data_IF_326004772735
#
_entry.id   IF_326004772735
#
_cell.length_a   1.000
_cell.length_b   1.000
_cell.length_c   1.000
_cell.angle_alpha   90.00
_cell.angle_beta   90.00
_cell.angle_gamma   90.00
#
_symmetry.space_group_name_H-M   'P 1'
#
loop_
_entity.id
_entity.type
_entity.pdbx_description
1 polymer ?
#
# COMPACT_ATOMS: atom_id res chain seq x y z
N UNK A 1 -25.30 34.32 65.72
CA UNK A 1 -25.24 34.71 64.33
C UNK A 1 -24.30 35.23 63.41
N UNK A 2 -23.79 33.93 62.64
CA UNK A 2 -23.32 34.39 61.65
C UNK A 2 -24.15 33.65 59.80
N UNK A 3 -24.39 34.70 59.45
CA UNK A 3 -24.92 34.73 57.74
C UNK A 3 -23.85 34.44 57.40
N UNK A 4 -23.57 33.23 56.46
CA UNK A 4 -22.38 33.00 55.47
C UNK A 4 -23.10 32.62 54.46
N UNK A 5 -23.40 33.82 53.09
CA UNK A 5 -23.06 33.79 51.77
C UNK A 5 -22.32 33.05 50.97
N UNK A 6 -22.31 31.87 50.35
CA UNK A 6 -21.13 31.20 49.66
C UNK A 6 -22.12 30.98 47.85
N UNK A 7 -21.40 31.67 46.77
CA UNK A 7 -21.96 31.93 45.48
C UNK A 7 -22.01 30.04 45.12
N UNK A 8 -23.03 29.81 43.91
CA UNK A 8 -22.75 29.03 43.37
C UNK A 8 -21.80 28.84 41.91
N UNK A 9 -21.36 27.41 42.39
CA UNK A 9 -19.94 26.68 41.55
C UNK A 9 -20.89 26.52 40.75
N UNK A 10 -20.41 26.91 38.98
CA UNK A 10 -20.71 26.53 37.67
C UNK A 10 -20.71 24.92 37.88
N UNK A 11 -20.89 24.10 36.81
CA UNK A 11 -20.74 22.90 36.52
C UNK A 11 -19.70 23.13 35.53
N UNK A 12 -18.83 22.06 35.25
CA UNK A 12 -17.43 21.87 34.53
C UNK A 12 -17.98 22.03 33.23
N UNK A 13 -17.20 22.01 32.04
CA UNK A 13 -16.93 22.33 30.57
C UNK A 13 -17.15 20.43 30.54
N UNK A 14 -18.17 20.09 29.82
CA UNK A 14 -17.98 18.80 28.45
C UNK A 14 -16.42 19.07 28.31
N UNK A 15 -15.73 17.15 28.84
CA UNK A 15 -14.42 17.30 27.92
C UNK A 15 -14.84 16.65 26.78
N UNK A 16 -13.79 17.03 25.33
CA UNK A 16 -13.61 16.78 24.40
C UNK A 16 -13.78 14.92 24.05
N UNK A 17 -14.44 14.76 22.68
CA UNK A 17 -14.14 13.37 23.09
C UNK A 17 -12.51 12.93 22.76
N UNK A 18 -12.44 11.87 23.66
CA UNK A 18 -11.01 11.35 23.63
C UNK A 18 -11.19 10.49 21.57
N UNK A 19 -10.11 10.72 21.23
CA UNK A 19 -9.63 9.76 20.16
C UNK A 19 -10.30 8.40 20.10
N UNK A 20 -11.09 8.06 19.40
CA UNK A 20 -11.51 6.82 19.44
C UNK A 20 -10.90 6.28 19.10
N UNK A 21 -10.23 4.71 19.72
CA UNK A 21 -9.04 3.93 19.71
C UNK A 21 -9.39 2.90 18.23
N UNK A 22 -8.49 3.41 17.21
CA UNK A 22 -8.83 2.10 16.22
C UNK A 22 -9.43 0.72 16.73
N UNK A 23 -10.67 0.60 15.80
CA UNK A 23 -12.01 -0.21 16.87
C UNK A 23 -10.74 -1.71 16.89
N UNK A 24 -10.85 -1.95 17.80
CA UNK A 24 -10.58 -3.62 18.17
C UNK A 24 -11.19 -4.60 17.06
N UNK A 25 -10.79 -5.24 16.54
CA UNK A 25 -11.58 -6.07 15.05
C UNK A 25 -11.44 -7.15 15.80
N UNK A 26 -12.16 -7.96 16.21
CA UNK A 26 -12.34 -9.76 16.66
C UNK A 26 -11.42 -10.98 16.45
N UNK A 27 -11.44 -11.40 17.52
CA UNK A 27 -10.43 -12.76 17.95
C UNK A 27 -10.27 -13.81 16.83
N UNK A 28 -9.33 -14.10 16.44
CA UNK A 28 -9.35 -15.50 15.57
C UNK A 28 -8.39 -15.53 14.05
N UNK A 29 -7.65 -14.55 13.61
CA UNK A 29 -6.78 -14.26 12.80
C UNK A 29 -5.59 -14.11 12.35
N UNK A 30 -4.41 -14.74 11.72
CA UNK A 30 -3.04 -14.17 12.17
C UNK A 30 -3.18 -12.66 11.63
N UNK A 31 -3.09 -11.37 12.43
CA UNK A 31 -3.47 -9.85 11.97
C UNK A 31 -2.87 -9.58 10.47
N UNK A 32 -3.39 -9.08 9.59
CA UNK A 32 -3.17 -8.59 8.48
C UNK A 32 -1.55 -8.41 7.96
N UNK A 33 -1.80 -7.45 9.48
CA UNK A 33 -0.18 -6.73 9.71
C UNK A 33 0.70 -7.55 9.53
N UNK A 34 0.55 -8.94 10.63
CA UNK A 34 1.59 -9.64 10.73
C UNK A 34 2.35 -10.75 9.68
N UNK A 35 1.05 -10.69 8.72
CA UNK A 35 1.37 -11.84 7.89
C UNK A 35 2.23 -11.06 6.96
N UNK A 36 1.68 -9.83 6.29
CA UNK A 36 2.36 -9.12 5.40
C UNK A 36 3.53 -8.75 6.33
N UNK A 37 3.81 -8.66 7.55
CA UNK A 37 5.40 -7.86 8.05
C UNK A 37 6.12 -9.65 7.93
N UNK A 38 5.56 -10.84 7.89
CA UNK A 38 6.50 -12.20 8.13
C UNK A 38 6.76 -12.51 6.34
N UNK A 39 5.86 -11.76 5.33
CA UNK A 39 5.95 -11.75 3.85
C UNK A 39 6.84 -10.65 3.25
N UNK A 40 7.11 -10.02 3.78
CA UNK A 40 8.11 -8.45 3.87
C UNK A 40 9.77 -9.31 4.38
N UNK A 41 9.26 -9.69 5.62
CA UNK A 41 10.63 -10.49 5.84
C UNK A 41 11.09 -11.37 4.96
N UNK A 42 10.09 -12.05 4.55
CA UNK A 42 10.25 -13.34 3.23
C UNK A 42 10.98 -12.82 2.22
N UNK A 43 10.28 -11.64 1.58
CA UNK A 43 10.96 -11.02 0.41
C UNK A 43 12.58 -10.51 0.65
N UNK A 44 12.74 -10.04 2.02
CA UNK A 44 14.36 -9.69 2.19
C UNK A 44 15.53 -10.56 2.02
N UNK A 45 14.38 -11.78 2.65
CA UNK A 45 15.41 -13.29 2.29
C UNK A 45 15.49 -13.62 0.80
N UNK A 46 14.90 -12.98 0.29
CA UNK A 46 14.23 -13.64 -1.48
C UNK A 46 13.40 -15.05 -1.38
N UNK A 47 12.59 -15.36 -0.13
CA UNK A 47 12.17 -16.59 -0.19
C UNK A 47 10.82 -15.64 -0.62
N UNK A 48 10.60 -15.79 -2.15
CA UNK A 48 9.79 -15.44 -2.87
C UNK A 48 8.27 -16.28 -2.66
N UNK A 49 8.25 -17.13 -2.36
CA UNK A 49 7.68 -18.22 -2.19
C UNK A 49 6.49 -18.00 -1.39
N UNK A 50 7.57 -17.78 0.41
CA UNK A 50 6.37 -17.55 1.53
C UNK A 50 6.27 -16.08 1.69
N UNK A 51 6.79 -15.26 0.61
CA UNK A 51 6.17 -13.60 0.67
C UNK A 51 4.65 -14.07 -0.11
N UNK A 52 5.15 -14.69 -1.49
CA UNK A 52 3.24 -14.81 -2.30
C UNK A 52 2.57 -15.39 -0.77
N UNK A 53 3.16 -16.49 -0.43
CA UNK A 53 1.48 -16.81 0.38
C UNK A 53 1.20 -16.17 1.44
N UNK A 54 2.09 -15.46 2.21
CA UNK A 54 1.75 -14.05 3.43
C UNK A 54 0.84 -13.66 2.36
N UNK A 55 1.07 -13.06 1.35
CA UNK A 55 0.70 -12.08 0.40
C UNK A 55 -1.15 -12.43 0.38
N UNK A 56 -1.35 -13.66 -0.48
CA UNK A 56 -2.50 -13.95 -0.31
C UNK A 56 -3.36 -14.08 0.45
N UNK A 57 -2.49 -15.06 1.64
CA UNK A 57 -3.30 -14.99 2.70
C UNK A 57 -3.94 -13.42 3.10
N UNK A 58 -3.74 -12.60 3.14
CA UNK A 58 -3.96 -11.42 3.84
C UNK A 58 -5.26 -10.85 2.61
N UNK A 59 -4.94 -10.49 0.99
CA UNK A 59 -6.17 -10.82 0.15
C UNK A 59 -7.25 -12.04 0.54
N UNK A 60 -7.43 -13.40 0.85
CA UNK A 60 -8.40 -14.00 1.01
C UNK A 60 -8.60 -13.76 2.49
N UNK A 61 -8.30 -13.08 3.36
CA UNK A 61 -9.00 -12.86 4.49
C UNK A 61 -9.88 -11.87 4.64
N UNK A 62 -10.46 -11.28 3.25
CA UNK A 62 -11.11 -9.87 2.96
C UNK A 62 -10.63 -8.35 4.38
N UNK A 63 -8.46 -8.42 4.61
CA UNK A 63 -8.55 -7.18 4.96
C UNK A 63 -8.91 -6.33 4.91
N UNK A 64 -9.02 -5.27 5.46
CA UNK A 64 -8.99 -3.79 5.08
C UNK A 64 -8.57 -3.27 3.50
N UNK A 65 -9.26 -2.39 3.05
CA UNK A 65 -8.71 -1.93 1.65
C UNK A 65 -6.84 -1.38 1.74
N UNK A 66 -6.47 -1.27 2.77
CA UNK A 66 -5.26 -0.72 2.70
C UNK A 66 -4.55 -1.62 2.76
N UNK A 67 -4.58 -2.60 3.68
CA UNK A 67 -3.78 -3.96 4.11
C UNK A 67 -3.76 -4.92 2.46
N UNK A 68 -4.96 -4.45 1.77
CA UNK A 68 -5.25 -5.55 0.51
C UNK A 68 -4.26 -5.02 -0.46
N UNK A 69 -4.14 -3.43 -0.59
CA UNK A 69 -2.95 -2.57 -1.18
C UNK A 69 -1.76 -3.13 -1.35
N UNK A 70 -1.54 -3.15 0.48
CA UNK A 70 -0.37 -3.52 0.59
C UNK A 70 -0.18 -5.39 0.17
N UNK A 71 -0.64 -6.04 0.66
CA UNK A 71 -0.74 -7.59 0.47
C UNK A 71 -0.83 -7.70 -1.29
N UNK A 72 -1.17 -6.76 -2.19
CA UNK A 72 -1.17 -6.63 -3.90
C UNK A 72 0.39 -6.41 -4.08
N UNK A 73 0.85 -5.31 -3.34
CA UNK A 73 2.17 -4.50 -3.30
C UNK A 73 3.56 -5.68 -3.29
N UNK A 74 3.15 -6.55 -2.19
CA UNK A 74 4.36 -7.35 -2.00
C UNK A 74 3.71 -8.87 -2.70
N UNK A 75 2.60 -8.93 -3.44
CA UNK A 75 2.47 -10.10 -4.07
C UNK A 75 3.22 -9.69 -5.48
N UNK A 76 2.88 -8.78 -5.59
CA UNK A 76 3.97 -7.99 -7.40
C UNK A 76 5.15 -7.93 -6.95
N UNK A 77 5.82 -7.80 -5.57
CA UNK A 77 7.19 -7.58 -5.93
C UNK A 77 7.51 -9.16 -5.85
N UNK A 78 6.69 -9.92 -4.87
CA UNK A 78 7.43 -11.47 -4.93
C UNK A 78 7.48 -12.27 -6.06
N UNK A 79 6.07 -11.84 -7.07
CA UNK A 79 6.22 -12.58 -8.55
C UNK A 79 7.10 -11.61 -9.47
N UNK A 80 7.50 -10.39 -9.35
CA UNK A 80 8.79 -10.23 -9.75
C UNK A 80 10.16 -10.75 -9.80
N UNK A 81 10.18 -11.20 -8.08
CA UNK A 81 11.71 -12.42 -7.93
C UNK A 81 11.20 -13.32 -8.04
N UNK A 82 10.37 -14.09 -8.08
CA UNK A 82 10.00 -15.63 -8.97
C UNK A 82 10.32 -15.42 -10.71
N UNK A 83 10.09 -14.54 -11.53
CA UNK A 83 10.12 -13.55 -12.84
C UNK A 83 8.78 -14.04 -13.60
N UNK A 84 7.95 -14.50 -12.42
CA UNK A 84 6.06 -14.19 -13.08
C UNK A 84 5.79 -12.48 -13.19
N UNK A 85 6.38 -12.19 -14.31
CA UNK A 85 5.93 -10.72 -14.49
C UNK A 85 4.73 -10.54 -14.96
N UNK A 86 3.87 -11.41 -15.32
CA UNK A 86 2.51 -11.41 -16.20
C UNK A 86 1.91 -11.29 -14.59
N UNK A 87 2.02 -12.42 -13.65
CA UNK A 87 0.78 -12.25 -12.60
C UNK A 87 1.23 -11.31 -11.74
N UNK A 88 2.42 -10.30 -11.72
CA UNK A 88 2.93 -9.77 -10.94
C UNK A 88 2.86 -8.15 -11.61
N UNK A 89 2.36 -8.21 -13.05
CA UNK A 89 1.60 -7.00 -13.86
C UNK A 89 0.02 -6.77 -13.02
N UNK A 90 -0.78 -8.11 -12.85
CA UNK A 90 -2.31 -8.22 -12.43
C UNK A 90 -2.37 -7.94 -11.25
N UNK A 91 -1.27 -8.23 -10.04
CA UNK A 91 -0.74 -8.17 -8.97
C UNK A 91 -1.26 -6.25 -8.43
N UNK A 92 0.09 -5.42 -8.92
CA UNK A 92 0.09 -4.16 -8.99
C UNK A 92 -0.65 -3.56 -9.85
N UNK A 93 -1.36 -3.58 -10.93
CA UNK A 93 -2.61 -3.02 -11.31
C UNK A 93 -3.85 -3.28 -10.19
N UNK A 94 -3.81 -3.96 -9.06
CA UNK A 94 -4.97 -4.60 -8.62
C UNK A 94 -4.92 -3.66 -7.44
N UNK A 95 -3.10 -3.71 -6.31
CA UNK A 95 -2.74 -2.63 -5.96
C UNK A 95 -3.07 -0.37 -6.39
N UNK A 96 -3.06 -0.60 -7.88
CA UNK A 96 -3.26 0.80 -7.86
C UNK A 96 -4.80 1.05 -7.79
N UNK A 97 -5.49 0.35 -8.94
CA UNK A 97 -7.27 0.33 -8.75
C UNK A 97 -7.43 0.10 -7.38
N UNK A 98 -7.22 -0.03 -6.78
CA UNK A 98 -7.45 0.15 -4.94
C UNK A 98 -7.18 1.33 -4.07
N UNK A 99 -5.73 1.25 -4.58
CA UNK A 99 -5.13 2.01 -3.77
C UNK A 99 -4.82 3.52 -4.75
N UNK A 100 -5.52 4.28 -5.68
CA UNK A 100 -5.15 5.13 -6.71
C UNK A 100 -5.26 6.49 -5.83
N UNK A 101 -6.04 6.87 -5.35
CA UNK A 101 -5.89 8.28 -4.46
C UNK A 101 -4.92 8.10 -3.10
N UNK A 102 -4.50 6.98 -3.41
CA UNK A 102 -3.57 7.11 -2.29
C UNK A 102 -1.78 6.69 -2.41
N UNK A 103 -0.90 7.23 -1.71
CA UNK A 103 0.38 7.32 -1.72
C UNK A 103 0.69 5.81 -2.68
N UNK A 104 0.46 5.00 -2.34
CA UNK A 104 0.72 3.55 -3.01
C UNK A 104 0.08 3.87 -3.74
N UNK A 105 -0.67 4.25 -4.87
CA UNK A 105 -1.01 4.43 -6.18
C UNK A 105 0.42 4.80 -7.21
N UNK A 106 0.74 5.70 -7.33
CA UNK A 106 1.89 5.85 -8.36
C UNK A 106 3.18 5.13 -7.84
N UNK A 107 3.46 4.04 -6.52
CA UNK A 107 3.99 3.39 -6.33
C UNK A 107 3.72 2.08 -6.93
N UNK A 108 2.34 1.20 -7.13
CA UNK A 108 1.73 0.51 -7.74
C UNK A 108 2.12 0.74 -9.21
N UNK A 109 2.10 1.69 -9.84
CA UNK A 109 2.12 1.85 -11.66
C UNK A 109 3.47 1.76 -11.57
N UNK A 110 4.76 2.35 -10.76
CA UNK A 110 6.11 2.12 -11.34
C UNK A 110 6.34 0.82 -11.41
N UNK A 111 5.73 0.08 -10.53
CA UNK A 111 5.88 -1.61 -10.14
C UNK A 111 5.26 -2.50 -11.25
N UNK A 112 4.01 -2.44 -11.85
CA UNK A 112 3.10 -2.56 -13.08
C UNK A 112 4.33 -2.08 -14.46
N UNK A 113 4.58 -1.01 -14.52
CA UNK A 113 5.36 -0.63 -15.52
C UNK A 113 7.02 -1.08 -15.48
N UNK A 114 7.36 -1.25 -14.12
CA UNK A 114 8.98 -2.43 -14.26
C UNK A 114 8.18 -3.98 -14.76
N UNK A 115 6.83 -4.88 -14.25
CA UNK A 115 6.67 -5.78 -14.69
C UNK A 115 6.42 -5.70 -16.49
N UNK A 116 5.94 -4.51 -16.92
CA UNK A 116 5.90 -4.83 -18.18
C UNK A 116 7.17 -4.91 -19.49
N UNK A 117 8.11 -3.77 -18.64
CA UNK A 117 9.53 -4.04 -19.00
C UNK A 117 10.15 -5.30 -18.86
N UNK A 118 10.02 -5.98 -17.86
CA UNK A 118 10.57 -7.64 -17.50
C UNK A 118 9.97 -8.28 -18.46
N UNK A 119 8.94 -8.52 -18.76
CA UNK A 119 7.96 -9.05 -19.73
C UNK A 119 8.24 -8.94 -21.52
N UNK A 120 9.41 -7.41 -22.02
CA UNK A 120 9.65 -6.77 -23.26
C UNK A 120 8.09 -5.68 -23.36
N UNK A 121 7.25 -5.64 -23.20
CA UNK A 121 6.12 -4.68 -23.60
C UNK A 121 6.61 -3.60 -23.13
N UNK A 122 6.88 -3.21 -24.10
CA UNK A 122 7.57 -1.69 -23.53
C UNK A 122 6.72 -1.08 -23.84
N UNK A 123 6.07 -1.00 -24.75
CA UNK A 123 4.67 0.06 -25.25
C UNK A 123 3.91 0.33 -23.77
N UNK A 124 3.88 -0.79 -23.33
CA UNK A 124 2.82 -0.82 -22.02
C UNK A 124 3.19 -0.01 -20.72
N UNK A 125 4.37 -0.42 -20.61
CA UNK A 125 5.65 0.28 -19.74
C UNK A 125 5.50 1.82 -19.88
N UNK A 126 5.57 2.06 -21.16
CA UNK A 126 5.91 3.44 -21.33
C UNK A 126 4.00 4.01 -20.88
N UNK A 127 3.35 3.58 -21.67
CA UNK A 127 2.01 4.16 -21.25
C UNK A 127 1.71 4.24 -20.07
N UNK A 128 1.96 3.64 -19.10
CA UNK A 128 1.85 3.40 -17.52
C UNK A 128 2.62 4.24 -17.17
N UNK A 129 3.51 4.88 -17.61
CA UNK A 129 4.66 5.64 -16.87
C UNK A 129 4.40 7.07 -17.40
N UNK A 130 3.72 7.09 -18.25
CA UNK A 130 2.89 8.25 -18.84
C UNK A 130 1.53 8.20 -17.96
N UNK A 131 0.81 7.45 -17.86
CA UNK A 131 -0.33 7.58 -16.43
C UNK A 131 -0.12 7.98 -15.21
N UNK A 132 1.13 7.55 -15.31
CA UNK A 132 1.88 8.09 -14.00
C UNK A 132 1.81 9.65 -13.75
N UNK A 133 2.69 9.95 -14.95
CA UNK A 133 3.06 11.35 -14.86
C UNK A 133 1.68 12.32 -14.61
N UNK A 134 0.67 11.76 -15.73
CA UNK A 134 -0.33 12.43 -15.59
C UNK A 134 -1.27 12.42 -14.35
N UNK A 135 -1.42 11.59 -13.77
CA UNK A 135 -2.22 11.01 -12.64
C UNK A 135 -1.84 11.42 -11.36
N UNK A 136 -0.05 11.22 -11.37
CA UNK A 136 0.41 11.77 -9.77
C UNK A 136 2.02 12.77 -10.49
N UNK A 137 1.38 13.93 -10.73
CA UNK A 137 2.23 14.89 -11.11
C UNK A 137 3.67 15.08 -10.39
N UNK A 138 3.05 14.70 -9.03
CA UNK A 138 3.91 15.13 -7.73
C UNK A 138 4.30 14.23 -6.77
N UNK A 139 5.09 13.09 -7.58
CA UNK A 139 5.78 11.99 -6.57
C UNK A 139 7.02 11.98 -5.84
N UNK A 140 7.29 11.47 -4.68
CA UNK A 140 8.48 11.96 -4.02
C UNK A 140 9.68 11.63 -5.06
N UNK A 141 10.99 11.84 -4.50
CA UNK A 141 12.45 11.98 -5.52
C UNK A 141 12.27 11.03 -5.72
N UNK A 142 12.96 9.69 -4.47
CA UNK A 142 13.07 8.37 -4.75
C UNK A 142 12.08 7.36 -5.87
N UNK A 143 10.96 7.80 -6.07
CA UNK A 143 9.98 6.91 -6.77
C UNK A 143 10.08 7.93 -8.47
N UNK A 144 10.37 9.11 -8.43
CA UNK A 144 10.26 9.94 -9.82
C UNK A 144 11.96 9.20 -10.68
N UNK A 145 12.86 8.61 -9.16
CA UNK A 145 13.83 8.25 -9.97
C UNK A 145 13.76 6.86 -10.57
N UNK A 146 13.36 5.85 -9.82
CA UNK A 146 12.85 4.87 -10.12
C UNK A 146 11.74 4.64 -11.35
N UNK A 147 11.07 5.36 -11.34
CA UNK A 147 9.99 6.09 -12.95
C UNK A 147 11.29 6.40 -13.55
N UNK A 148 11.86 7.16 -13.85
CA UNK A 148 12.94 7.44 -15.04
C UNK A 148 14.02 6.00 -15.49
N UNK A 149 14.24 5.49 -14.32
CA UNK A 149 14.99 4.25 -15.03
C UNK A 149 14.30 3.19 -15.68
N UNK A 150 13.13 2.98 -15.19
CA UNK A 150 12.16 2.05 -15.90
C UNK A 150 11.94 2.76 -17.11
N UNK A 151 11.71 3.99 -17.53
CA UNK A 151 11.30 4.97 -18.73
C UNK A 151 12.83 4.42 -19.88
N UNK A 152 13.72 4.56 -19.06
CA UNK A 152 15.24 4.46 -19.86
C UNK A 152 15.04 2.75 -19.89
N UNK A 153 15.16 1.95 -19.04
CA UNK A 153 15.08 0.87 -19.65
C UNK A 153 14.07 0.19 -20.75
N UNK A 154 12.78 1.25 -20.76
CA UNK A 154 11.71 0.60 -21.81
C UNK A 154 11.91 1.66 -22.92
N UNK A 155 12.94 2.22 -23.37
CA UNK A 155 13.35 2.99 -24.66
C UNK A 155 11.91 3.81 -24.94
N UNK A 156 11.33 4.46 -23.49
CA UNK A 156 9.83 5.72 -23.71
C UNK A 156 11.17 6.68 -24.78
N UNK A 157 9.93 6.88 -25.62
CA UNK A 157 10.01 8.45 -26.11
C UNK A 157 9.84 9.27 -26.15
#
# INVERSE_FOLDING_TARGET
MPGAVRPWALPPPPAPPAAAPPAAEAPAARPPARALADGQAALGRRDYAAAEAAAREVIGNRAAASSTVNAQMLLGDALIGKRDFGNAAIAYNEAYTRGRATPRGPEALVGLANAFQQLGHRREACDTLNDLRSNHPNIPGPLQERANAVRGRAQCR
#
